data_IF_967715219526
#
_entry.id   IF_967715219526
#
_cell.length_a   1.000
_cell.length_b   1.000
_cell.length_c   1.000
_cell.angle_alpha   90.00
_cell.angle_beta   90.00
_cell.angle_gamma   90.00
#
_symmetry.space_group_name_H-M   'P 1'
#
loop_
_entity.id
_entity.type
_entity.pdbx_description
1 polymer ?
#
# COMPACT_ATOMS: atom_id res chain seq x y z
N UNK A 1 -79.16 -31.10 11.82
CA UNK A 1 -78.05 -31.45 13.15
C UNK A 1 -77.44 -32.25 12.63
N UNK A 2 -76.32 -31.40 11.64
CA UNK A 2 -74.93 -31.11 12.18
C UNK A 2 -73.81 -32.08 11.61
N UNK A 3 -73.57 -31.64 10.35
CA UNK A 3 -72.18 -31.96 10.08
C UNK A 3 -70.70 -31.28 10.13
N UNK A 4 -69.75 -31.17 11.07
CA UNK A 4 -68.82 -30.66 11.97
C UNK A 4 -67.86 -30.47 10.10
N UNK A 5 -67.63 -28.89 10.46
CA UNK A 5 -66.46 -28.41 9.85
C UNK A 5 -65.28 -28.53 10.35
N UNK A 6 -64.75 -29.61 9.58
CA UNK A 6 -63.43 -29.38 9.81
C UNK A 6 -62.73 -29.93 8.41
N UNK A 7 -62.32 -28.51 8.19
CA UNK A 7 -61.25 -29.08 6.55
C UNK A 7 -61.09 -27.36 5.92
N UNK A 8 -59.99 -26.56 6.86
CA UNK A 8 -59.70 -25.34 6.33
C UNK A 8 -58.55 -24.83 7.13
N UNK A 9 -57.64 -25.79 8.22
CA UNK A 9 -56.98 -25.24 8.74
C UNK A 9 -55.03 -25.58 8.29
N UNK A 10 -55.41 -27.19 7.07
CA UNK A 10 -54.34 -27.36 6.15
C UNK A 10 -53.75 -26.76 5.36
N UNK A 11 -54.23 -25.47 4.71
CA UNK A 11 -53.71 -24.69 3.38
C UNK A 11 -53.15 -23.54 3.29
N UNK A 12 -52.96 -22.67 4.96
CA UNK A 12 -52.21 -21.91 5.06
C UNK A 12 -50.81 -22.36 5.62
N UNK A 13 -50.50 -23.17 5.67
CA UNK A 13 -48.94 -24.02 6.09
C UNK A 13 -47.86 -23.86 5.36
N UNK A 14 -48.81 -24.58 3.63
CA UNK A 14 -48.00 -25.03 2.73
C UNK A 14 -47.48 -23.35 1.54
N UNK A 15 -48.71 -22.61 1.84
CA UNK A 15 -48.05 -21.26 0.83
C UNK A 15 -47.05 -20.59 2.04
N UNK A 16 -45.89 -20.63 2.67
CA UNK A 16 -44.61 -19.79 3.25
C UNK A 16 -43.41 -20.50 3.01
N UNK A 17 -43.60 -21.22 1.67
CA UNK A 17 -42.25 -21.66 0.97
C UNK A 17 -42.29 -20.61 0.06
N UNK A 18 -40.92 -19.89 0.63
CA UNK A 18 -39.88 -18.98 -0.22
C UNK A 18 -40.44 -17.48 -1.10
N UNK A 19 -41.00 -16.79 0.04
CA UNK A 19 -40.78 -15.62 -0.33
C UNK A 19 -39.22 -14.82 -0.27
N UNK A 20 -39.16 -14.85 -1.02
CA UNK A 20 -37.42 -14.00 -0.83
C UNK A 20 -37.40 -12.75 0.06
N UNK A 21 -36.28 -13.12 1.29
CA UNK A 21 -36.53 -11.48 1.85
C UNK A 21 -36.48 -10.49 0.83
N UNK A 22 -36.21 -10.23 -0.21
CA UNK A 22 -36.21 -9.42 -1.51
C UNK A 22 -37.44 -9.10 -1.84
N UNK A 23 -38.45 -9.90 -1.84
CA UNK A 23 -39.25 -10.15 -2.37
C UNK A 23 -40.68 -8.99 -1.14
N UNK A 24 -40.25 -8.75 -0.12
CA UNK A 24 -40.85 -8.04 0.61
C UNK A 24 -41.08 -6.20 0.56
N UNK A 25 -42.16 -6.12 0.24
CA UNK A 25 -42.24 -4.58 -0.56
C UNK A 25 -42.24 -4.22 0.98
N UNK A 26 -42.34 -4.34 2.15
CA UNK A 26 -42.61 -3.31 3.21
C UNK A 26 -41.44 -3.38 4.45
N UNK A 27 -40.87 -2.22 4.11
CA UNK A 27 -39.24 -2.41 4.36
C UNK A 27 -38.90 -2.21 5.85
N UNK A 28 -40.00 -1.92 6.80
CA UNK A 28 -40.09 -2.19 8.22
C UNK A 28 -39.65 -3.62 8.21
N UNK A 29 -40.51 -4.65 7.94
CA UNK A 29 -40.37 -5.75 8.06
C UNK A 29 -39.31 -6.32 7.45
N UNK A 30 -39.35 -6.04 6.15
CA UNK A 30 -37.58 -6.27 5.48
C UNK A 30 -36.68 -6.17 6.25
N UNK A 31 -36.63 -4.88 6.95
CA UNK A 31 -35.53 -4.58 7.56
C UNK A 31 -35.36 -5.32 8.97
N UNK A 32 -36.33 -5.58 9.70
CA UNK A 32 -36.25 -6.39 11.15
C UNK A 32 -35.49 -8.02 10.88
N UNK A 33 -36.66 -8.50 9.35
CA UNK A 33 -35.75 -9.92 8.98
C UNK A 33 -34.20 -10.01 8.92
N UNK A 34 -34.01 -8.93 7.88
CA UNK A 34 -32.10 -9.13 7.75
C UNK A 34 -31.66 -8.78 8.97
N UNK A 35 -31.95 -8.42 9.94
CA UNK A 35 -31.20 -8.14 11.21
C UNK A 35 -31.63 -9.28 11.44
N UNK A 36 -32.23 -10.04 11.83
CA UNK A 36 -32.37 -11.21 12.04
C UNK A 36 -31.73 -12.27 11.49
N UNK A 37 -31.40 -12.57 10.38
CA UNK A 37 -30.91 -12.91 9.59
C UNK A 37 -29.33 -12.83 9.96
N UNK A 38 -28.78 -11.62 9.91
CA UNK A 38 -27.54 -11.51 9.90
C UNK A 38 -26.76 -11.24 11.20
N UNK A 39 -27.78 -11.42 12.31
CA UNK A 39 -27.47 -11.96 13.95
C UNK A 39 -27.22 -13.34 14.12
N UNK A 40 -28.04 -13.90 13.27
CA UNK A 40 -27.97 -15.59 13.36
C UNK A 40 -26.57 -15.92 12.61
N UNK A 41 -26.56 -15.47 11.33
CA UNK A 41 -25.43 -15.60 10.39
C UNK A 41 -24.04 -15.20 11.84
N UNK A 42 -23.81 -13.48 12.37
CA UNK A 42 -23.04 -13.20 13.65
C UNK A 42 -22.84 -14.30 14.36
N UNK A 43 -24.19 -15.63 15.00
CA UNK A 43 -23.71 -16.08 15.94
C UNK A 43 -23.00 -17.59 15.09
N UNK A 44 -23.70 -18.16 14.18
CA UNK A 44 -22.99 -19.01 13.62
C UNK A 44 -21.41 -19.07 13.28
N UNK A 45 -21.30 -17.87 12.55
CA UNK A 45 -19.31 -17.49 12.63
C UNK A 45 -19.07 -17.51 13.47
N UNK A 46 -19.61 -16.99 15.08
CA UNK A 46 -18.74 -17.11 16.17
C UNK A 46 -18.66 -18.62 16.67
N UNK A 47 -19.65 -19.27 16.94
CA UNK A 47 -19.21 -20.55 17.06
C UNK A 47 -18.69 -21.18 16.28
N UNK A 48 -18.56 -21.23 15.07
CA UNK A 48 -17.58 -22.08 14.09
C UNK A 48 -16.10 -21.40 14.40
N UNK A 49 -16.09 -20.20 14.42
CA UNK A 49 -14.31 -19.43 14.75
C UNK A 49 -14.19 -20.48 16.60
N UNK A 50 -15.13 -20.73 17.42
CA UNK A 50 -14.63 -21.21 18.59
C UNK A 50 -14.62 -22.77 18.03
N UNK A 51 -15.23 -23.05 17.73
CA UNK A 51 -14.48 -24.24 16.80
C UNK A 51 -13.01 -24.91 16.47
N UNK A 52 -12.97 -23.82 15.30
CA UNK A 52 -11.60 -23.97 14.88
C UNK A 52 -10.52 -23.71 15.76
N UNK A 53 -10.63 -22.71 16.32
CA UNK A 53 -9.98 -22.55 17.84
C UNK A 53 -9.42 -23.35 18.00
N UNK A 54 -10.94 -24.16 18.83
CA UNK A 54 -10.36 -25.26 19.59
C UNK A 54 -10.11 -26.79 18.99
N UNK A 55 -10.11 -26.78 17.94
CA UNK A 55 -9.36 -27.30 16.66
C UNK A 55 -8.22 -27.23 16.38
N UNK A 56 -7.16 -25.91 16.91
CA UNK A 56 -6.12 -25.77 16.78
C UNK A 56 -5.97 -25.34 15.11
N UNK A 57 -7.04 -24.87 14.15
CA UNK A 57 -6.76 -24.74 12.93
C UNK A 57 -6.25 -23.52 12.66
N UNK A 58 -5.16 -22.91 12.33
CA UNK A 58 -4.42 -21.68 11.88
C UNK A 58 -6.02 -21.01 11.08
N UNK A 59 -6.05 -19.93 11.43
CA UNK A 59 -7.13 -18.71 10.79
C UNK A 59 -7.06 -18.68 9.38
N UNK A 60 -8.07 -18.34 8.59
CA UNK A 60 -8.13 -18.60 7.15
C UNK A 60 -7.69 -16.88 6.97
N UNK A 61 -6.56 -17.04 5.42
CA UNK A 61 -5.96 -15.88 5.41
C UNK A 61 -7.07 -14.29 4.51
N UNK A 62 -6.67 -13.95 5.56
CA UNK A 62 -8.10 -12.58 5.26
C UNK A 62 -7.37 -11.98 3.58
N UNK A 63 -8.92 -11.36 2.70
CA UNK A 63 -8.51 -11.04 2.01
C UNK A 63 -8.36 -9.71 2.01
N UNK A 64 -7.16 -8.90 2.19
CA UNK A 64 -6.78 -7.76 1.86
C UNK A 64 -6.27 -7.26 0.73
N UNK A 65 -5.95 -5.78 0.22
CA UNK A 65 -6.26 -5.16 -0.93
C UNK A 65 -4.71 -5.91 -1.39
N UNK A 66 -3.52 -6.06 -0.58
CA UNK A 66 -2.63 -6.18 -0.74
C UNK A 66 -2.64 -8.13 -1.46
N UNK A 67 -3.47 -8.63 -0.54
CA UNK A 67 -3.41 -10.51 -1.67
C UNK A 67 -3.73 -10.30 -2.81
N UNK A 68 -4.98 -9.04 -2.72
CA UNK A 68 -6.21 -9.37 -4.27
C UNK A 68 -5.52 -8.44 -5.10
N UNK A 69 -3.94 -8.01 -5.24
CA UNK A 69 -2.87 -7.11 -5.87
C UNK A 69 -3.16 -7.87 -7.20
N UNK A 70 -3.27 -6.53 -8.17
CA UNK A 70 -3.10 -7.60 -9.81
C UNK A 70 -1.45 -7.33 -9.95
N UNK A 71 -1.01 -8.88 -10.03
CA UNK A 71 0.26 -9.21 -10.55
C UNK A 71 1.03 -8.21 -11.46
N UNK A 72 1.77 -7.01 -11.76
CA UNK A 72 2.24 -6.40 -12.39
C UNK A 72 3.66 -7.70 -13.09
N UNK A 73 3.49 -7.42 -14.37
CA UNK A 73 4.65 -8.63 -14.74
C UNK A 73 6.07 -8.36 -14.21
N UNK A 74 6.46 -6.69 -14.29
CA UNK A 74 7.76 -6.01 -14.29
C UNK A 74 8.00 -5.68 -12.56
N UNK A 75 7.03 -6.78 -11.34
CA UNK A 75 7.54 -7.50 -10.41
C UNK A 75 9.01 -8.14 -10.22
N UNK A 76 10.05 -7.38 -9.49
CA UNK A 76 11.21 -8.07 -9.26
C UNK A 76 11.03 -9.16 -8.02
N UNK A 77 10.27 -9.57 -7.97
CA UNK A 77 10.05 -11.02 -7.12
C UNK A 77 11.34 -12.00 -6.99
N UNK A 78 12.42 -12.26 -6.19
CA UNK A 78 13.66 -13.29 -6.09
C UNK A 78 12.79 -14.87 -5.99
N UNK A 79 11.31 -15.04 -5.29
CA UNK A 79 11.02 -16.33 -4.80
C UNK A 79 10.36 -16.80 -5.96
N UNK A 80 10.04 -15.92 -7.28
CA UNK A 80 9.35 -16.50 -8.13
C UNK A 80 10.06 -16.94 -9.30
N UNK A 81 9.76 -18.75 -9.39
CA UNK A 81 10.46 -19.10 -10.57
C UNK A 81 10.37 -18.18 -11.91
N UNK A 82 11.04 -18.03 -12.39
CA UNK A 82 11.42 -17.63 -14.05
C UNK A 82 11.33 -15.98 -13.70
N UNK A 83 11.79 -15.40 -13.06
CA UNK A 83 12.02 -13.78 -12.90
C UNK A 83 13.38 -13.96 -12.44
N UNK A 84 14.54 -14.50 -12.90
CA UNK A 84 15.84 -14.64 -12.52
C UNK A 84 16.32 -13.62 -13.55
N UNK A 85 15.84 -13.82 -15.38
CA UNK A 85 16.32 -13.01 -15.84
C UNK A 85 15.58 -11.60 -15.83
N UNK A 86 14.63 -11.24 -15.52
CA UNK A 86 14.13 -9.98 -15.44
C UNK A 86 15.17 -9.12 -14.55
N UNK A 87 15.82 -9.87 -13.31
CA UNK A 87 16.15 -9.17 -12.16
C UNK A 87 17.70 -9.11 -12.72
N UNK A 88 18.10 -10.12 -13.43
CA UNK A 88 19.72 -10.08 -14.20
C UNK A 88 19.82 -8.56 -15.50
N UNK A 89 18.28 -8.47 -15.86
CA UNK A 89 18.01 -7.24 -16.77
C UNK A 89 18.41 -6.29 -15.87
N UNK A 90 17.78 -5.96 -15.16
CA UNK A 90 17.36 -4.96 -13.97
C UNK A 90 18.83 -4.48 -13.16
N UNK A 91 19.27 -5.76 -13.20
CA UNK A 91 20.71 -5.42 -12.63
C UNK A 91 21.58 -4.68 -13.65
N UNK A 92 21.74 -4.73 -14.81
CA UNK A 92 22.39 -4.38 -16.32
C UNK A 92 22.10 -2.82 -15.86
N UNK A 93 20.76 -2.84 -16.15
CA UNK A 93 19.93 -1.22 -16.15
C UNK A 93 20.60 -0.51 -14.77
N UNK A 94 20.34 -1.03 -13.84
CA UNK A 94 21.16 -0.69 -12.40
C UNK A 94 22.98 0.33 -12.59
N UNK A 95 23.23 -0.92 -13.30
CA UNK A 95 25.12 -0.83 -13.22
C UNK A 95 25.53 0.29 -14.66
N UNK A 96 24.58 0.24 -15.34
CA UNK A 96 24.75 1.71 -16.63
C UNK A 96 24.12 2.60 -16.48
N UNK A 97 23.31 2.50 -15.34
CA UNK A 97 22.39 4.16 -14.98
C UNK A 97 23.53 5.21 -14.97
N UNK A 98 23.01 6.04 -15.20
CA UNK A 98 23.03 7.67 -14.72
C UNK A 98 23.61 8.02 -13.04
N UNK A 99 23.15 7.06 -12.13
CA UNK A 99 23.60 7.23 -10.93
C UNK A 99 24.43 6.14 -10.31
N UNK A 100 25.40 5.37 -11.05
CA UNK A 100 26.16 4.36 -10.62
C UNK A 100 27.45 4.58 -10.32
N UNK A 101 27.32 6.18 -10.87
CA UNK A 101 28.49 7.01 -10.38
C UNK A 101 28.76 7.27 -8.76
N UNK A 102 27.74 7.46 -8.53
CA UNK A 102 26.80 7.82 -7.02
C UNK A 102 27.27 6.58 -6.01
N UNK A 103 26.93 5.33 -6.71
CA UNK A 103 26.58 4.49 -5.54
C UNK A 103 27.86 3.74 -5.92
N UNK A 104 28.88 3.42 -6.79
CA UNK A 104 30.42 3.27 -6.51
C UNK A 104 31.06 4.74 -6.09
N UNK A 105 30.68 5.87 -5.22
CA UNK A 105 31.14 6.56 -4.22
C UNK A 105 32.14 7.44 -4.80
N UNK A 106 32.02 7.52 -6.41
CA UNK A 106 33.23 8.28 -6.90
C UNK A 106 33.50 9.71 -6.46
N UNK A 107 32.28 10.72 -6.69
CA UNK A 107 32.27 11.82 -6.08
C UNK A 107 30.93 11.77 -4.87
N UNK A 108 31.52 12.82 -4.11
CA UNK A 108 30.54 13.60 -2.84
C UNK A 108 28.96 14.29 -3.49
N UNK A 109 27.68 13.87 -3.79
CA UNK A 109 27.08 14.97 -3.98
C UNK A 109 26.73 15.80 -3.63
N UNK A 110 26.19 16.93 -4.46
CA UNK A 110 26.10 18.25 -3.98
C UNK A 110 24.64 18.59 -4.45
N UNK A 111 23.55 18.85 -3.49
CA UNK A 111 22.15 18.99 -3.97
C UNK A 111 22.02 20.40 -3.22
N UNK A 112 21.91 21.26 -4.97
CA UNK A 112 20.90 22.50 -4.64
C UNK A 112 19.81 21.98 -4.39
N UNK A 113 18.96 23.33 -3.23
CA UNK A 113 17.31 23.13 -3.25
C UNK A 113 17.14 24.39 -3.19
N UNK A 114 16.39 24.57 -4.47
CA UNK A 114 15.69 25.95 -4.66
C UNK A 114 14.35 25.93 -4.03
N UNK A 115 13.72 27.03 -4.37
CA UNK A 115 12.27 27.02 -4.42
C UNK A 115 11.46 27.92 -4.96
N UNK A 116 10.20 27.76 -5.12
CA UNK A 116 9.38 28.80 -6.09
C UNK A 116 9.23 30.49 -5.30
N UNK A 117 8.87 31.53 -6.22
CA UNK A 117 8.90 32.80 -5.87
C UNK A 117 7.97 32.43 -4.04
N UNK A 118 8.66 33.53 -3.52
CA UNK A 118 7.94 33.54 -2.63
C UNK A 118 7.82 32.30 -1.62
N UNK A 119 8.84 31.76 -0.86
CA UNK A 119 8.38 30.65 -0.09
C UNK A 119 8.26 31.05 1.46
N UNK A 120 7.39 30.03 2.03
CA UNK A 120 7.15 30.12 3.06
C UNK A 120 8.27 29.92 4.26
N UNK A 121 8.32 30.49 5.24
CA UNK A 121 9.59 30.42 6.23
C UNK A 121 9.02 29.70 7.26
N UNK A 122 9.18 28.63 7.14
CA UNK A 122 9.37 27.35 8.02
C UNK A 122 10.57 26.67 8.84
N UNK A 123 10.45 27.15 10.15
CA UNK A 123 12.56 26.94 10.71
C UNK A 123 11.78 24.85 11.29
N UNK A 124 12.90 24.02 10.65
CA UNK A 124 13.03 22.48 11.23
C UNK A 124 14.14 22.32 12.42
N UNK A 125 14.25 23.78 13.12
CA UNK A 125 15.33 23.84 13.80
C UNK A 125 15.62 22.35 14.82
N UNK A 126 15.16 21.36 14.90
CA UNK A 126 15.57 20.19 15.68
C UNK A 126 16.19 19.05 14.94
N UNK A 127 16.50 19.23 13.55
CA UNK A 127 17.55 18.44 12.64
C UNK A 127 18.99 18.59 13.18
N UNK A 128 19.76 17.38 13.55
CA UNK A 128 21.35 17.27 13.58
C UNK A 128 22.17 17.82 11.90
N UNK A 129 23.30 17.86 12.26
CA UNK A 129 23.98 17.84 10.99
C UNK A 129 24.03 16.95 10.26
N UNK A 130 24.35 15.34 11.43
CA UNK A 130 24.57 13.86 11.17
C UNK A 130 23.77 13.40 9.75
N UNK A 131 24.63 13.05 8.97
CA UNK A 131 23.93 12.18 7.97
C UNK A 131 22.87 11.51 7.83
N UNK A 132 22.00 11.14 7.61
CA UNK A 132 20.96 9.97 8.30
C UNK A 132 21.37 8.76 6.76
N UNK A 133 21.02 7.65 8.05
CA UNK A 133 20.53 6.70 7.06
C UNK A 133 19.43 6.38 6.41
N UNK A 134 19.27 5.78 5.10
CA UNK A 134 18.31 6.08 4.24
C UNK A 134 17.61 4.87 4.10
N UNK A 135 16.37 4.46 4.11
CA UNK A 135 15.51 3.25 3.97
C UNK A 135 14.51 3.37 3.18
N UNK A 136 15.05 2.43 1.97
CA UNK A 136 13.68 2.24 1.03
C UNK A 136 12.84 1.45 0.80
N UNK A 137 11.56 1.26 1.20
CA UNK A 137 10.64 -0.05 1.19
C UNK A 137 9.49 0.17 0.17
N UNK A 138 9.50 -1.68 -0.48
CA UNK A 138 8.90 -2.17 -1.21
C UNK A 138 8.86 -0.94 -2.49
N UNK A 139 9.57 -1.13 -2.97
CA UNK A 139 10.39 -0.77 -4.33
C UNK A 139 10.35 -1.74 -5.21
N UNK A 140 9.22 -2.27 -5.66
CA UNK A 140 9.70 -3.78 -6.25
C UNK A 140 9.52 -4.09 -7.46
N UNK A 141 9.32 -3.15 -8.42
CA UNK A 141 8.80 -3.17 -9.81
C UNK A 141 10.32 -2.23 -10.19
N UNK A 142 10.03 -2.82 -11.52
CA UNK A 142 11.73 -2.13 -12.37
C UNK A 142 11.87 -0.81 -12.27
N UNK A 143 10.20 0.05 -12.33
CA UNK A 143 10.27 1.81 -12.19
C UNK A 143 10.44 2.06 -10.98
N UNK A 144 9.84 0.87 -9.54
CA UNK A 144 9.94 1.84 -8.59
C UNK A 144 11.47 1.14 -8.31
N UNK A 145 12.22 0.42 -8.52
CA UNK A 145 13.63 0.34 -8.58
C UNK A 145 14.30 1.46 -9.08
N UNK A 146 14.23 1.95 -10.02
CA UNK A 146 14.76 3.44 -10.66
C UNK A 146 14.56 4.36 -9.30
N UNK A 147 13.11 4.88 -9.35
CA UNK A 147 12.74 5.79 -8.52
C UNK A 147 13.33 5.39 -7.35
N UNK A 148 13.47 4.61 -6.34
CA UNK A 148 14.58 4.46 -5.18
C UNK A 148 15.47 4.96 -5.44
N UNK A 149 16.33 4.50 -6.50
CA UNK A 149 17.64 4.68 -6.76
C UNK A 149 17.87 6.36 -7.06
N UNK A 150 16.69 7.15 -7.35
CA UNK A 150 16.97 8.36 -7.57
C UNK A 150 16.59 9.08 -6.29
N UNK A 151 15.94 8.65 -5.33
CA UNK A 151 15.18 9.17 -4.00
C UNK A 151 16.78 8.96 -3.17
N UNK A 152 17.48 7.80 -3.21
CA UNK A 152 18.39 7.48 -2.97
C UNK A 152 19.61 8.30 -3.10
N UNK A 153 20.00 8.81 -4.24
CA UNK A 153 21.13 9.51 -4.45
C UNK A 153 20.81 11.01 -3.99
N UNK A 154 19.69 11.62 -3.46
CA UNK A 154 19.49 12.52 -2.95
C UNK A 154 20.38 12.94 -1.60
N UNK A 155 20.64 11.74 -0.79
CA UNK A 155 21.39 11.60 0.12
C UNK A 155 22.82 11.31 0.02
N UNK A 156 24.21 11.75 1.24
CA UNK A 156 24.64 11.07 1.26
C UNK A 156 25.32 9.21 1.37
N UNK A 157 25.87 8.92 0.29
CA UNK A 157 26.07 7.34 0.78
C UNK A 157 26.56 6.75 1.73
N UNK A 158 27.29 7.76 2.60
CA UNK A 158 27.75 7.37 3.76
C UNK A 158 26.86 7.62 5.29
N UNK A 159 26.59 6.67 5.64
CA UNK A 159 25.77 7.92 7.03
C UNK A 159 26.44 7.25 8.36
N UNK A 160 26.31 8.83 9.01
CA UNK A 160 26.47 8.87 10.40
C UNK A 160 25.30 8.02 11.51
N UNK A 161 26.15 6.84 11.86
CA UNK A 161 25.28 6.07 13.08
C UNK A 161 25.32 6.71 14.65
N UNK A 162 26.19 7.71 14.50
CA UNK A 162 26.36 8.36 15.56
C UNK A 162 24.99 9.32 15.50
N UNK A 163 24.51 10.07 15.37
CA UNK A 163 23.57 10.86 14.67
C UNK A 163 21.97 9.78 14.92
N UNK A 164 22.15 8.59 14.78
CA UNK A 164 20.80 7.71 14.84
C UNK A 164 20.10 8.75 14.05
N UNK A 165 20.04 9.08 12.94
CA UNK A 165 18.98 9.67 12.32
C UNK A 165 18.54 8.53 10.83
N UNK A 166 17.73 8.61 11.06
CA UNK A 166 16.50 7.60 9.45
C UNK A 166 15.99 8.06 9.16
N UNK A 167 16.25 8.06 7.75
CA UNK A 167 15.12 9.19 6.63
C UNK A 167 14.66 7.28 5.92
N UNK A 168 13.29 7.65 5.89
CA UNK A 168 12.57 6.41 5.60
C UNK A 168 12.01 6.99 3.86
N UNK A 169 11.74 6.16 2.82
CA UNK A 169 10.98 6.46 1.85
C UNK A 169 9.91 4.95 1.88
N UNK A 170 8.85 4.58 2.43
CA UNK A 170 7.77 3.55 2.32
C UNK A 170 6.46 4.09 1.09
N UNK A 171 7.03 3.15 0.34
CA UNK A 171 6.12 2.76 -0.65
C UNK A 171 4.98 1.94 -0.20
N UNK A 172 3.86 2.37 -0.27
CA UNK A 172 2.42 1.82 0.00
C UNK A 172 1.36 2.42 -1.50
N UNK A 173 1.45 1.39 -2.03
CA UNK A 173 0.20 1.91 -3.35
C UNK A 173 0.67 3.10 -3.83
N UNK A 174 2.00 3.03 -4.79
CA UNK A 174 2.39 4.07 -4.91
C UNK A 174 1.86 5.20 -4.98
N UNK A 175 2.15 5.55 -3.09
CA UNK A 175 1.97 6.35 -2.79
C UNK A 175 3.38 5.88 -1.26
N UNK A 176 4.60 7.05 -1.36
CA UNK A 176 5.69 6.83 -1.00
C UNK A 176 5.61 7.86 0.26
N UNK A 177 5.61 7.04 0.87
CA UNK A 177 5.60 8.24 2.61
C UNK A 177 7.66 8.21 3.12
N UNK A 178 7.60 9.46 3.01
CA UNK A 178 8.61 10.22 3.56
C UNK A 178 8.44 10.34 5.20
N UNK A 179 9.18 9.91 5.30
CA UNK A 179 9.71 10.09 7.30
C UNK A 179 11.15 10.29 7.54
N UNK A 180 10.88 11.22 8.74
CA UNK A 180 12.84 11.60 9.33
C UNK A 180 12.26 11.15 10.47
N UNK A 181 13.04 10.47 11.35
CA UNK A 181 13.28 9.84 12.37
C UNK A 181 14.84 9.67 13.08
N UNK A 182 14.36 10.12 14.64
CA UNK A 182 15.65 9.42 15.13
C UNK A 182 15.27 8.10 16.05
N UNK A 183 16.01 7.03 15.86
CA UNK A 183 16.02 5.96 16.65
C UNK A 183 17.19 6.29 17.66
N UNK A 184 16.23 4.92 18.29
CA UNK A 184 16.78 5.01 20.11
C UNK A 184 17.05 3.74 20.37
N UNK A 185 17.87 2.62 20.44
CA UNK A 185 17.89 1.48 20.70
C UNK A 185 17.71 1.07 22.59
N UNK A 186 16.88 0.18 23.19
CA UNK A 186 16.78 -0.10 24.50
C UNK A 186 17.45 -1.42 24.70
N UNK A 187 18.15 -1.69 25.64
CA UNK A 187 18.68 -3.27 25.47
C UNK A 187 17.72 -4.75 24.87
N UNK A 188 16.60 -4.41 25.24
CA UNK A 188 15.67 -5.27 25.50
C UNK A 188 14.29 -4.94 24.41
N UNK A 189 14.14 -3.92 23.88
CA UNK A 189 12.85 -3.37 23.20
C UNK A 189 13.17 -3.36 22.08
N UNK A 190 11.87 -2.80 21.26
CA UNK A 190 11.67 -2.90 19.74
C UNK A 190 12.51 -1.24 19.92
N UNK A 191 12.90 -1.08 18.70
CA UNK A 191 13.85 0.60 18.97
C UNK A 191 12.42 1.32 18.96
N UNK A 192 12.56 2.49 20.04
CA UNK A 192 12.22 4.08 20.04
C UNK A 192 12.42 4.95 18.74
N UNK A 193 10.89 5.39 18.18
CA UNK A 193 11.79 6.57 17.26
C UNK A 193 10.88 7.99 17.75
N UNK A 194 11.99 8.81 17.50
CA UNK A 194 11.15 10.77 17.39
C UNK A 194 10.94 10.88 16.25
N UNK A 195 9.57 11.72 15.35
CA UNK A 195 10.02 12.43 14.40
C UNK A 195 10.86 13.53 14.55
N UNK A 196 11.42 13.59 13.57
CA UNK A 196 12.33 14.84 13.80
C UNK A 196 12.25 16.26 12.67
N UNK A 197 11.95 15.64 11.50
CA UNK A 197 11.45 16.69 10.11
C UNK A 197 10.35 16.57 9.14
N UNK A 198 9.88 17.03 8.42
CA UNK A 198 8.72 17.31 7.65
C UNK A 198 8.31 16.15 7.41
N UNK A 199 6.92 15.71 7.73
CA UNK A 199 6.10 14.62 6.89
C UNK A 199 5.50 15.01 5.85
N UNK A 200 5.62 14.07 4.64
CA UNK A 200 5.14 14.12 3.47
C UNK A 200 4.78 12.99 2.87
N UNK A 201 3.44 12.96 1.60
CA UNK A 201 3.46 12.12 1.10
C UNK A 201 3.72 12.11 -0.62
N UNK A 202 4.48 11.79 -1.00
CA UNK A 202 4.81 11.68 -2.83
C UNK A 202 3.83 11.15 -3.33
N UNK A 203 3.53 10.95 -4.79
CA UNK A 203 3.24 10.02 -5.67
C UNK A 203 3.89 10.73 -7.01
N UNK A 204 4.29 9.42 -7.80
CA UNK A 204 5.18 9.58 -8.84
C UNK A 204 3.84 10.15 -10.01
N UNK A 205 4.18 11.29 -10.82
CA UNK A 205 3.66 11.76 -11.95
C UNK A 205 4.09 11.41 -13.15
N UNK A 206 5.06 11.71 -13.36
CA UNK A 206 6.11 11.61 -14.77
C UNK A 206 7.37 10.91 -14.25
N UNK A 207 8.23 10.36 -15.46
CA UNK A 207 9.77 10.51 -15.23
C UNK A 207 10.27 11.17 -16.59
N UNK A 208 11.47 11.71 -16.29
CA UNK A 208 11.75 12.41 -17.62
C UNK A 208 12.93 12.26 -17.84
N UNK A 209 13.58 11.83 -19.14
CA UNK A 209 15.18 11.90 -19.38
C UNK A 209 15.48 12.73 -19.36
N UNK A 210 16.87 13.16 -18.95
CA UNK A 210 17.63 14.43 -19.09
C UNK A 210 17.44 15.01 -18.00
N UNK A 211 17.29 16.19 -17.90
CA UNK A 211 17.36 17.42 -17.14
C UNK A 211 15.94 18.27 -16.91
N UNK A 212 15.20 18.82 -16.10
CA UNK A 212 14.06 18.90 -16.11
C UNK A 212 13.23 19.92 -17.14
N UNK A 213 12.91 19.94 -18.34
CA UNK A 213 12.16 20.24 -19.00
C UNK A 213 10.95 20.22 -19.75
N UNK A 214 9.69 21.32 -19.21
CA UNK A 214 8.73 21.07 -19.19
C UNK A 214 7.75 21.31 -20.62
N UNK A 215 8.56 21.74 -21.73
CA UNK A 215 7.88 22.01 -23.25
C UNK A 215 8.56 20.79 -24.03
N UNK A 216 9.96 19.96 -24.17
CA UNK A 216 10.39 19.24 -24.86
C UNK A 216 10.88 18.02 -24.07
N UNK A 217 10.86 17.92 -22.78
CA UNK A 217 11.57 17.07 -22.06
C UNK A 217 10.63 15.37 -22.91
N UNK A 218 11.51 14.56 -22.90
CA UNK A 218 11.22 13.31 -23.44
C UNK A 218 11.19 12.14 -21.53
N UNK A 219 9.74 11.80 -22.31
CA UNK A 219 9.03 11.18 -20.89
C UNK A 219 9.22 9.78 -21.23
N UNK A 220 9.88 9.05 -19.54
CA UNK A 220 9.98 7.35 -19.96
C UNK A 220 8.92 6.83 -19.65
N UNK A 221 7.93 7.72 -18.56
CA UNK A 221 7.03 7.11 -17.92
C UNK A 221 5.66 8.38 -17.86
N UNK A 222 4.91 8.37 -17.99
CA UNK A 222 3.49 9.27 -17.49
C UNK A 222 2.65 8.53 -16.98
N UNK A 223 1.78 8.84 -15.60
CA UNK A 223 0.58 8.47 -15.36
C UNK A 223 -0.16 8.64 -16.30
N UNK A 224 -0.53 7.58 -17.20
CA UNK A 224 -1.46 7.34 -17.99
C UNK A 224 -3.11 7.52 -17.49
N UNK A 225 -4.16 8.99 -17.93
CA UNK A 225 -5.25 8.73 -17.62
C UNK A 225 -5.93 10.06 -16.92
N UNK A 226 -7.13 10.59 -17.50
CA UNK A 226 -7.52 11.76 -16.57
C UNK A 226 -7.73 10.81 -15.02
N UNK A 227 -7.36 11.98 -14.31
CA UNK A 227 -7.95 10.76 -12.56
C UNK A 227 -9.30 10.15 -12.56
N UNK A 228 -10.52 10.20 -13.22
CA UNK A 228 -11.08 9.03 -13.07
C UNK A 228 -10.73 7.96 -13.89
N UNK A 229 -10.47 7.44 -14.73
CA UNK A 229 -9.99 6.66 -15.63
C UNK A 229 -9.07 5.25 -14.81
N UNK A 230 -8.24 6.42 -13.56
CA UNK A 230 -6.75 5.54 -13.10
C UNK A 230 -7.53 4.72 -11.55
N UNK A 231 -9.03 5.81 -11.37
CA UNK A 231 -9.39 5.08 -10.04
C UNK A 231 -10.03 3.74 -10.61
N UNK A 232 -10.35 3.30 -11.76
CA UNK A 232 -11.15 2.24 -12.11
C UNK A 232 -10.37 0.74 -12.02
N UNK A 233 -9.37 0.96 -11.55
CA UNK A 233 -7.98 -0.18 -11.03
C UNK A 233 -7.41 0.14 -9.98
N UNK A 234 -7.88 0.19 -9.22
CA UNK A 234 -7.36 0.26 -7.65
C UNK A 234 -6.53 -1.23 -7.23
N UNK A 235 -6.34 -2.30 -7.81
CA UNK A 235 -5.43 -3.16 -7.82
C UNK A 235 -4.24 -3.33 -8.79
N UNK A 236 -4.22 -2.61 -9.22
CA UNK A 236 -2.95 -2.07 -10.26
C UNK A 236 -1.95 -0.75 -9.34
N UNK A 237 -0.84 -1.62 -9.25
CA UNK A 237 0.44 -0.48 -8.58
C UNK A 237 1.39 -0.14 -9.51
N UNK A 238 2.20 0.69 -9.46
CA UNK A 238 3.54 0.45 -10.58
C UNK A 238 4.88 0.71 -9.89
N UNK A 239 4.79 1.19 -8.59
CA UNK A 239 6.28 1.04 -7.82
C UNK A 239 6.68 0.13 -6.99
#
# INVERSE_FOLDING_TARGET
MGKKIKKEQNGEEEQNKLMSINDIRNRIIKRKLVHQELTKKKKLKKEERKRRKDAGEAPGVPHTIESLRVKDETVLDPIVPGNEEKIEEVKIDVQTDNFESYFNMEYVPKVLITFCDNPTQKSHKEINKHRPEVILNNFTTRLGTSVARMLASLFHYDPEFKGRRVVTFHNQRDYIFFRHHRYQFNKDAKPQLKELGPRFTLRLEYIQEGTFDTILGDYEWVKSGRRHSLESNRRKFYL
#
